data_IF_590493291492
#
_entry.id   IF_590493291492
#
_cell.length_a   1.000
_cell.length_b   1.000
_cell.length_c   1.000
_cell.angle_alpha   90.00
_cell.angle_beta   90.00
_cell.angle_gamma   90.00
#
_symmetry.space_group_name_H-M   'P 1'
#
loop_
_entity.id
_entity.type
_entity.pdbx_description
1 polymer ?
#
# COMPACT_ATOMS: atom_id res chain seq x y z
N UNK A 1 3.47 -1.16 24.53
CA UNK A 1 2.90 -1.04 23.43
C UNK A 1 2.95 0.83 22.29
N UNK A 2 3.65 0.62 21.82
CA UNK A 2 3.65 2.32 20.61
C UNK A 2 2.27 2.76 20.39
N UNK A 3 2.03 4.14 20.46
CA UNK A 3 1.09 4.36 20.32
C UNK A 3 0.50 4.12 18.72
N UNK A 4 -0.92 4.32 18.27
CA UNK A 4 -1.59 4.11 16.94
C UNK A 4 -1.40 5.03 16.73
N UNK A 5 -1.26 4.66 15.21
CA UNK A 5 -1.59 6.35 14.00
C UNK A 5 -3.39 6.48 13.93
N UNK A 6 -3.48 7.28 13.56
CA UNK A 6 -4.78 7.98 13.29
C UNK A 6 -5.32 7.98 11.51
N UNK A 7 -4.74 7.79 10.94
CA UNK A 7 -4.77 7.79 9.22
C UNK A 7 -4.39 5.96 8.57
N UNK A 8 -5.69 5.26 7.98
CA UNK A 8 -5.06 4.59 7.34
C UNK A 8 -5.48 4.59 5.48
N UNK A 9 -4.68 3.85 4.29
CA UNK A 9 -4.44 4.01 3.43
C UNK A 9 -5.09 2.30 3.01
N UNK A 10 -5.96 2.32 2.16
CA UNK A 10 -6.43 1.26 2.06
C UNK A 10 -6.40 1.38 0.05
N UNK A 11 -6.06 -0.29 -0.39
CA UNK A 11 -5.64 0.19 -1.61
C UNK A 11 -6.44 -1.33 -1.91
N UNK A 12 -7.27 -1.08 -3.26
CA UNK A 12 -7.89 -2.45 -3.34
C UNK A 12 -7.56 -2.61 -4.90
N UNK A 13 -7.42 -3.67 -5.45
CA UNK A 13 -7.15 -4.28 -6.58
C UNK A 13 -7.23 -5.54 -7.35
N UNK A 14 -7.70 -5.79 -8.24
CA UNK A 14 -7.51 -6.88 -8.95
C UNK A 14 -6.64 -6.58 -9.90
N UNK A 15 -5.76 -8.37 -10.29
CA UNK A 15 -4.44 -8.07 -11.59
C UNK A 15 -5.05 -9.02 -12.24
N UNK A 16 -4.35 -9.15 -13.71
CA UNK A 16 -4.62 -9.72 -15.04
C UNK A 16 -3.99 -11.31 -14.44
N UNK A 17 -4.68 -12.25 -14.25
CA UNK A 17 -3.80 -13.56 -14.06
C UNK A 17 -2.68 -13.99 -14.77
N UNK A 18 -2.11 -13.10 -15.86
CA UNK A 18 -0.93 -13.46 -16.64
C UNK A 18 0.08 -12.56 -15.38
N UNK A 19 -0.30 -11.94 -14.99
CA UNK A 19 0.97 -11.26 -14.26
C UNK A 19 1.04 -10.94 -12.51
N UNK A 20 0.37 -12.43 -12.07
CA UNK A 20 -0.27 -11.85 -10.67
C UNK A 20 1.03 -12.40 -9.91
N UNK A 21 1.48 -13.73 -10.31
CA UNK A 21 2.80 -14.20 -9.49
C UNK A 21 4.03 -12.92 -9.58
N UNK A 22 4.44 -12.27 -10.35
CA UNK A 22 5.09 -11.38 -10.83
C UNK A 22 4.91 -9.84 -9.67
N UNK A 23 3.54 -9.54 -9.87
CA UNK A 23 3.00 -8.73 -8.87
C UNK A 23 2.96 -9.29 -7.46
N UNK A 24 2.93 -10.12 -6.98
CA UNK A 24 2.45 -10.38 -5.83
C UNK A 24 4.56 -10.53 -5.20
N UNK A 25 5.19 -11.40 -5.95
CA UNK A 25 6.74 -10.76 -5.90
C UNK A 25 7.55 -9.35 -5.48
N UNK A 26 6.72 -8.54 -6.51
CA UNK A 26 6.99 -7.02 -6.44
C UNK A 26 6.30 -6.84 -5.27
N UNK A 27 4.99 -6.77 -4.92
CA UNK A 27 4.36 -6.21 -4.09
C UNK A 27 5.29 -6.34 -2.72
N UNK A 28 5.15 -7.83 -1.97
CA UNK A 28 6.14 -8.55 -1.17
C UNK A 28 7.53 -7.66 -0.99
N UNK A 29 8.09 -7.84 -2.16
CA UNK A 29 9.96 -7.35 -2.01
C UNK A 29 10.02 -6.20 -2.10
N UNK A 30 9.44 -5.18 -3.10
CA UNK A 30 10.03 -4.16 -3.49
C UNK A 30 8.60 -2.74 -2.73
N UNK A 31 7.39 -3.48 -3.43
CA UNK A 31 6.70 -1.92 -3.23
C UNK A 31 5.93 -2.07 -1.24
N UNK A 32 5.51 -3.31 -0.75
CA UNK A 32 5.27 -2.80 1.06
C UNK A 32 6.72 -2.39 1.22
N UNK A 33 8.05 -3.08 1.17
CA UNK A 33 8.96 -2.15 1.83
C UNK A 33 9.26 -0.39 1.51
N UNK A 34 9.37 -0.16 0.42
CA UNK A 34 9.30 0.94 -0.32
C UNK A 34 8.36 1.75 0.45
N UNK A 35 6.91 1.95 0.38
CA UNK A 35 5.84 2.45 1.46
C UNK A 35 6.25 1.91 3.19
N UNK A 36 6.70 1.22 3.59
CA UNK A 36 7.32 1.16 5.05
C UNK A 36 8.18 2.24 5.21
N UNK A 37 8.96 2.56 4.68
CA UNK A 37 10.66 3.28 4.41
C UNK A 37 9.49 5.07 4.45
N UNK A 38 8.91 4.98 3.95
CA UNK A 38 8.09 6.49 3.84
C UNK A 38 7.73 6.87 5.04
N UNK A 39 8.25 8.30 5.96
CA UNK A 39 8.16 8.89 6.91
C UNK A 39 5.94 9.06 6.64
N UNK A 40 6.12 8.85 8.28
CA UNK A 40 4.58 8.36 8.39
C UNK A 40 3.71 7.21 8.36
N UNK A 41 4.49 6.15 7.66
CA UNK A 41 4.08 4.62 7.94
C UNK A 41 4.63 4.38 8.98
N UNK A 42 3.55 3.63 8.83
CA UNK A 42 4.10 2.60 10.73
C UNK A 42 3.94 1.41 10.68
N UNK A 43 2.72 0.64 9.64
CA UNK A 43 2.47 -0.63 9.69
C UNK A 43 1.94 -1.27 8.28
N UNK A 44 1.89 -2.36 8.05
CA UNK A 44 1.53 -2.40 6.34
C UNK A 44 1.16 -3.82 6.17
N UNK A 45 -0.47 -4.51 6.22
CA UNK A 45 -1.25 -5.90 5.86
C UNK A 45 -1.45 -5.74 4.44
N UNK A 46 -1.05 -7.07 3.83
CA UNK A 46 -1.79 -7.92 2.94
C UNK A 46 -2.85 -8.65 3.20
N UNK A 47 -3.98 -8.63 2.40
CA UNK A 47 -4.91 -9.50 2.44
C UNK A 47 -5.29 -10.15 0.80
N UNK A 48 -5.73 -11.40 0.68
CA UNK A 48 -6.12 -12.59 -0.57
C UNK A 48 -7.64 -12.55 -0.04
N UNK A 49 -8.48 -12.23 -1.10
CA UNK A 49 -9.79 -12.44 -1.33
C UNK A 49 -10.10 -14.04 -0.90
N UNK A 50 -11.04 -14.55 -0.09
CA UNK A 50 -11.34 -15.82 -0.46
C UNK A 50 -12.55 -16.15 -1.05
N UNK A 51 -12.94 -15.57 -1.49
CA UNK A 51 -14.22 -15.61 -2.26
C UNK A 51 -14.44 -13.64 -2.33
N UNK A 52 -14.79 -13.86 -4.05
CA UNK A 52 -15.37 -12.20 -4.47
C UNK A 52 -14.45 -11.08 -5.03
N UNK A 53 -14.34 -10.55 -5.42
CA UNK A 53 -13.31 -9.39 -5.76
C UNK A 53 -13.58 -7.75 -5.36
N UNK A 54 -12.40 -6.99 -4.85
CA UNK A 54 -11.61 -7.66 -5.46
C UNK A 54 -10.42 -8.08 -4.83
N UNK A 55 -9.52 -8.92 -5.59
CA UNK A 55 -8.97 -10.03 -4.87
C UNK A 55 -7.63 -9.90 -3.83
N UNK A 56 -7.64 -8.75 -4.28
CA UNK A 56 -6.25 -8.05 -3.08
C UNK A 56 -6.73 -6.96 -2.13
N UNK A 57 -5.91 -7.17 -1.16
CA UNK A 57 -6.29 -5.45 -0.22
C UNK A 57 -5.16 -5.59 0.69
N UNK A 58 -4.76 -4.28 0.45
CA UNK A 58 -3.41 -4.05 1.33
C UNK A 58 -4.00 -2.71 1.83
N UNK A 59 -3.52 -2.72 3.49
CA UNK A 59 -4.36 -1.76 4.58
C UNK A 59 -2.31 -1.22 5.16
N UNK A 60 -2.22 0.33 5.00
CA UNK A 60 -1.22 0.41 5.72
C UNK A 60 -1.36 1.51 6.58
N UNK A 61 -1.07 1.48 8.14
CA UNK A 61 -1.07 2.38 9.17
C UNK A 61 -0.52 3.78 8.95
N UNK A 62 -0.89 5.01 9.30
CA UNK A 62 -0.05 6.08 8.99
C UNK A 62 -0.51 7.04 10.58
N UNK A 63 1.07 7.82 10.65
CA UNK A 63 0.38 8.63 11.79
C UNK A 63 -0.90 9.50 11.96
N UNK A 64 -1.19 10.17 10.63
CA UNK A 64 -2.31 10.72 10.35
C UNK A 64 -2.47 10.61 9.09
N UNK A 65 -4.20 10.88 8.30
CA UNK A 65 -4.04 10.96 6.95
C UNK A 65 -3.35 12.43 5.69
N UNK A 66 -2.95 13.09 6.75
CA UNK A 66 -1.90 14.29 6.06
C UNK A 66 -0.85 13.79 5.59
N UNK A 67 0.31 12.84 6.11
CA UNK A 67 0.78 11.56 5.43
C UNK A 67 1.14 11.55 3.97
N UNK A 68 -0.21 11.52 3.05
CA UNK A 68 -0.31 10.86 1.82
C UNK A 68 -0.32 12.57 0.74
N UNK A 69 -0.16 13.64 1.65
CA UNK A 69 -0.02 14.72 1.12
C UNK A 69 1.41 15.30 1.35
N UNK A 70 2.19 14.83 2.01
CA UNK A 70 3.75 14.74 2.13
C UNK A 70 4.54 14.93 0.91
N UNK A 71 5.52 15.90 0.96
CA UNK A 71 6.34 15.53 -0.60
C UNK A 71 6.99 13.95 -0.86
N UNK A 72 7.25 13.26 0.40
CA UNK A 72 7.98 12.29 0.47
C UNK A 72 7.12 10.89 -0.33
N UNK A 73 5.90 11.35 0.25
CA UNK A 73 4.96 10.30 -0.40
C UNK A 73 4.24 10.94 -2.08
N UNK A 74 4.21 11.63 -2.23
CA UNK A 74 3.68 12.28 -3.45
C UNK A 74 5.10 11.99 -4.32
N UNK A 75 6.42 12.30 -4.03
CA UNK A 75 7.20 11.46 -5.13
C UNK A 75 7.15 9.77 -5.48
N UNK A 76 6.62 9.11 -4.31
CA UNK A 76 6.63 7.98 -4.61
C UNK A 76 5.73 7.38 -5.85
N UNK A 77 4.55 8.62 -6.12
CA UNK A 77 3.74 8.17 -7.09
C UNK A 77 4.04 7.93 -8.89
N UNK A 78 3.93 7.51 -9.32
CA UNK A 78 4.46 7.45 -10.85
C UNK A 78 3.87 8.69 -11.25
N UNK A 79 4.17 10.20 -12.07
CA UNK A 79 3.43 11.03 -12.60
C UNK A 79 2.44 10.47 -13.17
N UNK A 80 1.02 11.12 -12.22
CA UNK A 80 -0.54 10.79 -13.03
C UNK A 80 -0.15 10.82 -14.14
N UNK A 81 -0.59 9.64 -15.28
CA UNK A 81 -1.08 9.51 -16.27
C UNK A 81 -2.34 10.73 -16.74
N UNK A 82 -1.86 11.61 -17.27
CA UNK A 82 -2.26 12.92 -17.75
C UNK A 82 -3.29 12.39 -18.67
#
# INVERSE_FOLDING_TARGET
MGERGTGLLLVMMDIDRAYEEEFNRWYDEEHVPERLHCPGFRSGRRFVSVEGEPKYLAIYELDDPEVLETEAYKRMQPPSAG
#
